data_IF_317794930961
#
_entry.id   IF_317794930961
#
_cell.length_a   1.000
_cell.length_b   1.000
_cell.length_c   1.000
_cell.angle_alpha   90.00
_cell.angle_beta   90.00
_cell.angle_gamma   90.00
#
_symmetry.space_group_name_H-M   'P 1'
#
loop_
_entity.id
_entity.type
_entity.pdbx_description
1 polymer ?
#
# COMPACT_ATOMS: atom_id res chain seq x y z
N UNK A 1 37.65 -23.87 14.94
CA UNK A 1 36.75 -22.91 14.40
C UNK A 1 35.75 -23.11 13.56
N UNK A 2 35.34 -24.00 12.72
CA UNK A 2 33.74 -24.50 12.15
C UNK A 2 32.56 -24.30 12.52
N UNK A 3 32.25 -25.00 14.03
CA UNK A 3 31.41 -24.78 15.28
C UNK A 3 30.59 -23.23 14.96
N UNK A 4 31.50 -22.54 15.77
CA UNK A 4 31.14 -21.11 16.20
C UNK A 4 30.40 -20.40 14.50
N UNK A 5 31.44 -20.75 13.58
CA UNK A 5 31.02 -19.64 12.24
C UNK A 5 29.49 -19.94 11.73
N UNK A 6 28.79 -21.74 12.53
CA UNK A 6 27.92 -21.90 11.72
C UNK A 6 26.48 -21.69 12.47
N UNK A 7 26.73 -21.69 13.84
CA UNK A 7 25.87 -21.35 15.07
C UNK A 7 25.95 -19.93 14.84
N UNK A 8 26.52 -18.18 14.11
CA UNK A 8 26.19 -17.89 13.87
C UNK A 8 25.31 -17.77 13.19
N UNK A 9 25.68 -18.51 11.83
CA UNK A 9 24.72 -18.15 10.58
C UNK A 9 23.50 -18.87 10.44
N UNK A 10 23.01 -19.80 11.64
CA UNK A 10 21.69 -19.93 11.93
C UNK A 10 21.36 -18.71 12.95
N UNK A 11 21.43 -18.26 13.78
CA UNK A 11 21.03 -17.42 14.29
C UNK A 11 20.59 -15.87 13.37
N UNK A 12 21.25 -15.56 11.91
CA UNK A 12 21.33 -14.73 11.46
C UNK A 12 19.80 -14.98 10.69
N UNK A 13 19.45 -16.37 10.69
CA UNK A 13 18.41 -17.30 9.52
C UNK A 13 17.35 -17.11 10.47
N UNK A 14 17.22 -16.81 12.01
CA UNK A 14 16.08 -16.64 12.62
C UNK A 14 15.29 -15.38 13.12
N UNK A 15 15.93 -14.04 12.54
CA UNK A 15 15.25 -13.04 12.87
C UNK A 15 14.17 -12.65 11.85
N UNK A 16 12.83 -13.53 11.79
CA UNK A 16 11.77 -13.35 11.13
C UNK A 16 11.14 -12.33 12.45
N UNK A 17 10.89 -11.20 11.57
CA UNK A 17 10.26 -10.27 12.44
C UNK A 17 8.55 -10.59 12.24
N UNK A 18 7.75 -10.65 13.50
CA UNK A 18 6.12 -11.16 12.48
C UNK A 18 5.48 -10.12 12.64
N UNK A 19 4.65 -10.36 11.74
CA UNK A 19 3.84 -9.10 11.06
C UNK A 19 2.69 -9.15 11.52
N UNK A 20 2.17 -8.32 12.27
CA UNK A 20 0.79 -7.88 12.90
C UNK A 20 -0.36 -6.99 11.57
N UNK A 21 -1.17 -7.36 12.23
CA UNK A 21 -2.58 -7.11 11.36
C UNK A 21 -2.71 -5.38 12.33
N UNK A 22 -3.32 -4.52 11.97
CA UNK A 22 -3.27 -3.01 12.47
C UNK A 22 -4.31 -2.82 12.18
N UNK A 23 -5.18 -2.94 10.60
CA UNK A 23 -6.66 -2.81 10.49
C UNK A 23 -6.62 -4.00 9.60
N UNK A 24 -8.09 -4.85 10.15
CA UNK A 24 -8.37 -5.93 9.43
C UNK A 24 -8.74 -5.83 7.70
N UNK A 25 -8.34 -6.18 6.27
CA UNK A 25 -8.70 -5.96 5.33
C UNK A 25 -10.32 -5.64 4.56
N UNK A 26 -11.19 -6.29 5.62
CA UNK A 26 -13.06 -6.27 5.57
C UNK A 26 -12.89 -4.66 6.24
N UNK A 27 -12.54 -4.20 7.16
CA UNK A 27 -12.83 -2.79 8.27
C UNK A 27 -12.14 -1.95 7.11
N UNK A 28 -10.75 -2.20 6.43
CA UNK A 28 -10.52 -1.12 5.20
C UNK A 28 -11.11 -1.24 4.39
N UNK A 29 -11.57 -2.16 3.78
CA UNK A 29 -12.66 -2.33 2.43
C UNK A 29 -13.67 -1.18 2.87
N UNK A 30 -14.60 -1.65 4.07
CA UNK A 30 -15.70 -0.96 4.70
C UNK A 30 -14.93 0.31 4.24
N UNK A 31 -14.48 1.10 5.17
CA UNK A 31 -13.75 2.45 5.20
C UNK A 31 -13.61 3.05 4.12
N UNK A 32 -13.10 2.24 3.17
CA UNK A 32 -12.02 3.00 1.99
C UNK A 32 -13.56 3.08 0.72
N UNK A 33 -14.67 2.28 0.90
CA UNK A 33 -15.58 1.88 -0.22
C UNK A 33 -16.73 2.31 0.64
N UNK A 34 -17.29 3.14 1.28
CA UNK A 34 -18.25 4.10 1.88
C UNK A 34 -19.74 3.58 1.24
N UNK A 35 -20.88 3.20 1.77
CA UNK A 35 -21.67 3.11 1.43
C UNK A 35 -21.46 2.10 0.22
N UNK A 36 -20.72 1.12 -0.41
CA UNK A 36 -20.83 -0.27 -0.93
C UNK A 36 -21.99 -1.20 -0.19
N UNK A 37 -22.57 -1.69 -0.95
CA UNK A 37 -23.33 -3.17 -0.81
C UNK A 37 -23.32 -4.34 -1.82
N UNK A 38 -22.44 -3.82 -2.20
CA UNK A 38 -21.85 -5.36 -3.14
C UNK A 38 -20.04 -5.03 -3.27
N UNK A 39 -19.18 -5.92 -3.19
CA UNK A 39 -17.59 -5.93 -3.98
C UNK A 39 -17.51 -6.98 -4.83
N UNK A 40 -16.65 -6.61 -5.91
CA UNK A 40 -16.09 -7.72 -6.65
C UNK A 40 -14.50 -7.17 -6.54
N UNK A 41 -13.99 -8.60 -6.23
CA UNK A 41 -12.73 -8.52 -6.63
C UNK A 41 -12.54 -9.03 -8.15
N UNK A 42 -11.16 -7.91 -8.69
CA UNK A 42 -10.89 -8.12 -10.36
C UNK A 42 -9.70 -7.74 -9.94
N UNK A 43 -8.96 -9.11 -10.81
CA UNK A 43 -7.50 -9.86 -11.27
C UNK A 43 -7.16 -9.54 -12.76
N UNK A 44 -5.99 -8.50 -12.95
CA UNK A 44 -5.44 -7.92 -13.93
C UNK A 44 -3.83 -8.91 -14.05
N UNK A 45 -3.86 -9.57 -15.22
CA UNK A 45 -2.62 -10.19 -15.39
C UNK A 45 -1.62 -9.44 -16.12
N UNK A 46 -0.47 -8.86 -15.68
CA UNK A 46 0.07 -8.10 -16.30
C UNK A 46 0.60 -8.82 -17.53
N UNK A 47 0.87 -8.71 -18.71
CA UNK A 47 2.02 -8.48 -19.63
C UNK A 47 3.78 -8.56 -19.08
N UNK A 48 4.63 -9.58 -19.97
CA UNK A 48 5.92 -8.49 -19.69
C UNK A 48 5.96 -7.04 -20.14
N UNK A 49 5.49 -6.82 -21.18
CA UNK A 49 5.40 -5.29 -21.34
C UNK A 49 5.13 -4.42 -20.29
N UNK A 50 3.92 -4.71 -19.84
CA UNK A 50 2.87 -3.94 -18.86
C UNK A 50 3.73 -4.11 -17.59
N UNK A 51 4.23 -5.20 -16.85
CA UNK A 51 5.14 -5.34 -15.85
C UNK A 51 6.38 -4.51 -15.58
N UNK A 52 7.20 -4.61 -17.22
CA UNK A 52 7.83 -3.42 -17.34
C UNK A 52 8.00 -2.16 -17.51
N UNK A 53 6.73 -1.57 -17.90
CA UNK A 53 6.21 -0.29 -18.19
C UNK A 53 5.97 0.08 -16.50
N UNK A 54 5.79 -0.69 -15.45
CA UNK A 54 4.83 -0.28 -14.09
C UNK A 54 6.34 -0.01 -13.32
N UNK A 55 7.76 -1.02 -13.53
CA UNK A 55 8.80 -0.76 -12.85
C UNK A 55 9.38 0.35 -13.23
N UNK A 56 9.27 0.63 -14.48
CA UNK A 56 10.02 1.80 -14.89
C UNK A 56 9.42 3.07 -14.48
N UNK A 57 8.00 3.27 -13.81
CA UNK A 57 7.24 4.39 -13.37
C UNK A 57 7.51 3.96 -12.12
N UNK A 58 7.50 2.86 -10.94
CA UNK A 58 7.84 2.97 -9.66
C UNK A 58 8.33 1.98 -9.09
N UNK A 59 9.39 1.43 -9.84
CA UNK A 59 10.26 0.77 -9.11
C UNK A 59 9.93 -0.20 -8.01
N UNK A 60 8.41 -0.68 -9.37
CA UNK A 60 7.96 -2.18 -8.42
C UNK A 60 7.31 -2.84 -9.70
N UNK A 61 7.27 -4.32 -9.21
CA UNK A 61 6.69 -5.24 -10.15
C UNK A 61 5.68 -6.13 -8.88
N UNK A 62 4.53 -6.35 -9.60
CA UNK A 62 3.54 -7.16 -8.54
C UNK A 62 4.42 -8.81 -8.41
N UNK A 63 4.09 -9.41 -7.21
CA UNK A 63 4.27 -10.91 -7.23
C UNK A 63 3.72 -11.37 -8.09
N UNK A 64 3.68 -12.29 -8.71
CA UNK A 64 2.83 -12.97 -9.71
C UNK A 64 2.52 -12.58 -10.87
N UNK A 65 2.58 -10.95 -11.14
CA UNK A 65 2.86 -10.38 -12.29
C UNK A 65 0.82 -10.30 -11.94
N UNK A 66 0.24 -10.23 -11.05
CA UNK A 66 -0.95 -10.50 -10.83
C UNK A 66 -1.40 -8.60 -10.01
N UNK A 67 -2.25 -8.14 -10.37
CA UNK A 67 -3.07 -6.80 -9.52
C UNK A 67 -4.59 -7.23 -9.44
N UNK A 68 -4.38 -6.72 -8.39
CA UNK A 68 -6.23 -7.19 -7.60
C UNK A 68 -6.62 -5.79 -7.10
N UNK A 69 -7.70 -5.55 -8.07
CA UNK A 69 -8.53 -4.31 -7.56
C UNK A 69 -9.85 -4.79 -7.08
N UNK A 70 -10.26 -4.07 -5.23
CA UNK A 70 -11.78 -4.70 -5.77
C UNK A 70 -12.42 -3.08 -5.60
N UNK A 71 -13.57 -3.41 -6.63
CA UNK A 71 -14.48 -2.71 -6.70
C UNK A 71 -15.53 -2.81 -5.45
N UNK A 72 -16.14 -1.45 -5.81
CA UNK A 72 -17.35 -1.62 -4.88
C UNK A 72 -19.07 -0.94 -5.44
N UNK A 73 -19.47 -1.11 -5.54
CA UNK A 73 -21.53 -0.57 -6.04
C UNK A 73 -22.30 -0.39 -4.90
N UNK A 74 -23.02 0.65 -5.04
CA UNK A 74 -24.21 0.71 -4.17
C UNK A 74 -25.57 0.52 -5.55
N UNK A 75 -26.17 -0.57 -5.04
CA UNK A 75 -26.92 -0.69 -6.31
C UNK A 75 -26.21 -0.94 -7.99
N UNK A 76 -26.54 -0.31 -9.19
CA UNK A 76 -25.49 -0.28 -10.04
C UNK A 76 -24.89 0.99 -10.16
N UNK A 77 -24.58 1.56 -9.68
CA UNK A 77 -23.71 2.92 -8.69
C UNK A 77 -22.30 2.55 -8.19
N UNK A 78 -21.18 2.57 -9.28
CA UNK A 78 -19.62 2.67 -8.63
C UNK A 78 -18.84 3.46 -7.02
N UNK A 79 -19.10 3.18 -6.17
CA UNK A 79 -18.90 3.97 -5.03
C UNK A 79 -17.21 4.38 -4.83
N UNK A 80 -16.33 3.30 -5.65
CA UNK A 80 -14.72 3.74 -6.09
C UNK A 80 -14.24 2.08 -6.02
N UNK A 81 -12.89 1.97 -6.15
CA UNK A 81 -12.23 1.10 -5.99
C UNK A 81 -11.32 0.88 -4.78
N UNK A 82 -10.54 -0.14 -4.46
CA UNK A 82 -9.21 -0.33 -3.60
C UNK A 82 -8.35 -0.97 -4.05
N UNK A 83 -6.95 -1.16 -3.66
CA UNK A 83 -5.83 -1.65 -3.68
C UNK A 83 -5.04 -2.08 -2.51
N UNK A 84 -4.99 -2.95 -2.27
CA UNK A 84 -3.88 -3.74 -1.39
C UNK A 84 -2.45 -3.88 -1.77
N UNK A 85 -1.45 -3.13 -1.57
CA UNK A 85 -0.06 -2.87 -1.81
C UNK A 85 0.94 -3.56 -0.68
N UNK A 86 1.56 -4.19 -1.38
CA UNK A 86 2.66 -4.43 -0.21
C UNK A 86 3.99 -3.87 -0.21
N UNK A 87 4.55 -3.28 0.38
CA UNK A 87 6.13 -2.71 0.16
C UNK A 87 7.31 -3.73 1.04
N UNK A 88 8.27 -3.91 0.82
CA UNK A 88 9.19 -4.52 1.38
C UNK A 88 10.06 -3.67 1.76
N UNK A 89 10.70 -3.78 3.21
CA UNK A 89 11.26 -2.80 3.85
C UNK A 89 12.74 -3.76 4.30
N UNK A 90 13.67 -2.91 4.90
CA UNK A 90 14.59 -2.99 5.69
C UNK A 90 14.13 -4.14 7.04
N UNK A 91 12.59 -3.42 7.54
CA UNK A 91 12.37 -3.69 9.01
C UNK A 91 11.32 -4.62 8.82
N UNK A 92 11.09 -5.67 7.37
CA UNK A 92 9.84 -6.01 6.67
C UNK A 92 8.90 -5.52 6.40
N UNK A 93 7.73 -6.32 6.00
CA UNK A 93 6.68 -5.92 5.07
C UNK A 93 6.06 -4.91 5.60
N UNK A 94 4.99 -3.71 5.06
CA UNK A 94 4.29 -2.77 5.14
C UNK A 94 3.24 -3.19 4.12
N UNK A 95 1.87 -3.30 4.35
CA UNK A 95 0.41 -3.55 3.66
C UNK A 95 -0.06 -2.47 3.88
N UNK A 96 0.00 -1.37 2.87
CA UNK A 96 -1.12 -0.44 2.42
C UNK A 96 -2.33 -0.39 1.57
N UNK A 97 -3.68 -0.20 2.19
CA UNK A 97 -4.84 0.03 1.33
C UNK A 97 -4.88 1.42 0.95
N UNK A 98 -5.00 1.55 -0.73
CA UNK A 98 -5.28 2.73 -0.92
C UNK A 98 -6.87 2.85 -1.55
N UNK A 99 -7.59 3.42 -1.17
CA UNK A 99 -8.49 3.64 -1.96
C UNK A 99 -9.15 4.32 -2.73
N UNK A 100 -9.97 4.51 -4.03
CA UNK A 100 -10.02 5.38 -4.80
C UNK A 100 -11.64 6.07 -4.99
N UNK A 101 -12.13 7.42 -5.14
CA UNK A 101 -13.41 7.81 -5.68
C UNK A 101 -13.56 6.95 -7.37
N UNK A 102 -14.90 7.01 -7.52
CA UNK A 102 -15.32 6.72 -8.75
C UNK A 102 -14.40 7.39 -9.76
N UNK A 103 -13.61 8.91 -9.60
CA UNK A 103 -13.40 9.88 -10.49
C UNK A 103 -11.52 9.14 -10.25
N UNK A 104 -11.12 8.38 -10.12
CA UNK A 104 -9.94 7.56 -9.59
C UNK A 104 -8.83 8.73 -9.01
N UNK A 105 -10.22 9.49 -7.72
CA UNK A 105 -8.83 10.19 -6.53
C UNK A 105 -8.66 9.46 -5.80
N UNK A 106 -7.21 9.38 -5.20
CA UNK A 106 -7.51 8.99 -3.59
C UNK A 106 -8.32 9.15 -2.84
N UNK A 107 -9.22 8.33 -1.80
CA UNK A 107 -10.28 8.53 -1.16
C UNK A 107 -9.52 8.38 0.25
N UNK A 108 -8.60 7.54 0.36
CA UNK A 108 -8.21 7.38 1.60
C UNK A 108 -7.24 6.36 1.90
N UNK A 109 -6.25 6.43 2.48
CA UNK A 109 -5.24 5.62 2.84
C UNK A 109 -5.11 4.26 4.24
N UNK A 110 -5.28 3.47 4.59
CA UNK A 110 -5.09 2.52 5.25
C UNK A 110 -4.03 2.01 5.51
N UNK A 111 -2.82 1.79 6.58
CA UNK A 111 -2.10 0.64 6.53
C UNK A 111 -2.86 -0.04 7.24
N UNK A 112 -2.67 -1.61 6.57
CA UNK A 112 -3.61 -2.78 7.42
C UNK A 112 -2.51 -4.00 7.86
N UNK A 113 -1.06 -3.79 7.48
CA UNK A 113 -0.02 -4.75 8.14
C UNK A 113 1.15 -3.99 8.18
N UNK A 114 1.83 -4.18 9.34
CA UNK A 114 3.21 -4.14 9.33
C UNK A 114 3.83 -5.12 10.80
N UNK A 115 5.04 -5.55 10.54
CA UNK A 115 6.10 -6.08 11.43
C UNK A 115 5.91 -5.38 12.85
N UNK A 116 6.08 -6.11 14.20
CA UNK A 116 6.04 -5.71 15.46
C UNK A 116 6.98 -4.72 15.58
N UNK A 117 7.89 -4.47 15.12
CA UNK A 117 8.72 -3.51 15.16
C UNK A 117 8.45 -2.05 14.86
N UNK A 118 7.99 -2.46 13.47
CA UNK A 118 7.24 -0.91 13.22
C UNK A 118 6.34 -0.39 13.60
N UNK A 119 5.01 -1.57 14.22
CA UNK A 119 3.85 -0.77 14.69
C UNK A 119 3.99 0.35 15.43
N UNK A 120 4.64 0.58 16.52
CA UNK A 120 4.87 1.94 16.91
C UNK A 120 5.16 2.91 15.76
N UNK A 121 5.91 3.12 15.10
CA UNK A 121 5.96 3.88 14.20
C UNK A 121 5.08 4.46 13.33
N UNK A 122 4.23 3.00 12.57
CA UNK A 122 3.06 3.43 11.87
C UNK A 122 1.80 4.10 12.91
N UNK A 123 2.01 3.76 14.09
CA UNK A 123 1.22 4.85 14.58
C UNK A 123 1.11 6.33 15.28
N UNK A 124 2.50 6.50 15.16
CA UNK A 124 2.78 7.63 15.45
C UNK A 124 2.93 8.33 14.03
N UNK A 125 3.10 8.12 13.27
CA UNK A 125 2.69 8.44 11.54
C UNK A 125 1.20 8.78 11.28
N UNK A 126 0.64 7.86 11.60
CA UNK A 126 -0.87 8.20 11.41
C UNK A 126 -1.43 9.36 12.50
N UNK A 127 -1.35 8.95 13.52
CA UNK A 127 -1.07 10.16 14.61
C UNK A 127 -0.65 11.80 14.39
N UNK A 128 0.22 11.64 13.52
CA UNK A 128 0.80 12.86 12.79
C UNK A 128 0.09 13.33 11.75
N UNK A 129 -1.31 12.49 11.21
CA UNK A 129 -1.59 13.20 10.53
C UNK A 129 -1.13 12.20 9.46
N UNK A 130 -0.58 11.68 8.84
CA UNK A 130 0.35 11.01 7.51
C UNK A 130 -1.31 10.34 6.31
N UNK A 131 -2.05 10.26 6.71
CA UNK A 131 -2.94 9.56 5.80
C UNK A 131 -4.05 10.53 5.11
N UNK A 132 -4.16 11.91 5.67
CA UNK A 132 -4.26 13.28 5.13
C UNK A 132 -3.68 13.60 4.02
N UNK A 133 -2.67 13.60 3.95
CA UNK A 133 -1.48 14.08 2.95
C UNK A 133 -1.96 13.32 1.39
N UNK A 134 -2.66 12.17 1.24
CA UNK A 134 -2.66 11.16 0.06
C UNK A 134 -4.39 11.76 -0.55
N UNK A 135 -5.25 12.18 0.60
CA UNK A 135 -6.65 12.72 -0.32
C UNK A 135 -6.32 13.47 -1.16
N UNK A 136 -6.82 13.18 -2.45
CA UNK A 136 -7.61 13.58 -3.77
C UNK A 136 -5.99 13.45 -5.03
N UNK A 137 -4.93 12.97 -4.14
CA UNK A 137 -4.29 12.84 -5.40
C UNK A 137 -4.33 11.54 -6.26
N UNK A 138 -4.46 12.09 -7.62
CA UNK A 138 -4.51 11.21 -8.78
C UNK A 138 -3.72 10.55 -9.55
N UNK A 139 -3.95 9.10 -10.19
CA UNK A 139 -2.76 8.69 -11.71
C UNK A 139 -1.86 10.29 -12.47
N UNK A 140 -0.86 9.63 -12.30
CA UNK A 140 -0.50 10.59 -13.26
C UNK A 140 0.11 12.82 -12.71
N UNK A 141 -0.52 12.96 -11.19
CA UNK A 141 -0.71 14.12 -10.77
C UNK A 141 0.69 14.23 -9.84
N UNK A 142 0.66 15.11 -8.45
CA UNK A 142 1.63 14.97 -7.89
C UNK A 142 2.40 13.71 -7.06
N UNK A 143 3.18 13.67 -7.29
CA UNK A 143 4.05 12.47 -6.29
C UNK A 143 3.41 12.40 -4.70
N UNK A 144 3.00 11.57 -4.14
CA UNK A 144 3.04 11.02 -2.54
C UNK A 144 3.92 12.06 -1.93
N UNK A 145 3.61 12.56 -1.01
CA UNK A 145 4.58 13.88 0.22
C UNK A 145 3.76 13.75 1.61
N UNK A 146 3.92 12.24 1.94
CA UNK A 146 3.24 11.95 3.41
C UNK A 146 4.22 12.10 4.72
N UNK A 147 5.70 11.76 3.72
CA UNK A 147 7.04 12.29 4.87
C UNK A 147 7.38 13.42 5.34
N UNK A 148 7.71 14.10 4.13
CA UNK A 148 7.80 15.60 4.23
C UNK A 148 6.26 16.53 4.71
N UNK A 149 5.07 15.84 4.54
CA UNK A 149 4.32 16.38 5.29
C UNK A 149 3.76 16.39 6.95
N UNK A 150 4.55 15.35 7.53
CA UNK A 150 4.60 14.37 8.78
C UNK A 150 5.80 15.18 9.70
N UNK A 151 7.38 15.42 8.83
CA UNK A 151 8.68 15.88 9.42
C UNK A 151 8.42 16.49 10.53
N UNK A 152 7.72 18.08 10.65
CA UNK A 152 7.86 18.93 11.49
C UNK A 152 7.31 18.38 12.83
N UNK A 153 6.17 17.10 12.69
CA UNK A 153 4.95 16.84 13.88
C UNK A 153 5.60 15.34 14.34
N UNK A 154 6.89 14.33 14.15
CA UNK A 154 6.96 13.02 13.89
C UNK A 154 8.55 12.77 14.36
N UNK A 155 8.57 12.03 14.57
CA UNK A 155 10.36 11.13 14.76
C UNK A 155 10.55 10.36 13.63
N UNK A 156 12.10 10.51 13.82
CA UNK A 156 12.77 9.78 12.52
C UNK A 156 11.95 8.74 12.03
N UNK A 157 11.83 7.74 12.84
CA UNK A 157 11.34 6.31 12.35
C UNK A 157 10.21 6.10 11.88
N UNK A 158 8.95 7.22 12.50
CA UNK A 158 7.71 7.73 11.98
C UNK A 158 7.79 8.23 10.60
N UNK A 159 8.69 9.04 10.76
CA UNK A 159 9.26 10.02 8.97
C UNK A 159 9.27 8.61 8.28
N UNK A 160 10.24 7.89 8.32
CA UNK A 160 10.75 6.64 7.48
C UNK A 160 9.68 5.71 7.09
N UNK A 161 8.67 5.67 8.30
CA UNK A 161 7.77 4.34 7.69
C UNK A 161 6.73 5.34 6.44
N UNK A 162 6.87 6.94 7.14
CA UNK A 162 5.68 7.27 5.96
C UNK A 162 6.47 7.63 4.39
N UNK A 163 7.76 7.45 4.27
CA UNK A 163 8.22 6.91 3.01
C UNK A 163 7.96 6.17 2.58
N UNK A 164 7.80 5.45 3.29
CA UNK A 164 7.50 3.50 2.67
C UNK A 164 6.21 3.50 2.36
N UNK A 165 5.46 4.09 3.15
CA UNK A 165 3.67 4.52 2.82
C UNK A 165 3.47 5.11 1.55
N UNK A 166 4.55 5.99 1.06
CA UNK A 166 4.75 7.02 0.01
C UNK A 166 4.48 6.07 -1.28
N UNK A 167 5.59 5.35 -1.10
CA UNK A 167 5.85 4.06 -2.29
C UNK A 167 4.60 2.99 -2.70
N UNK A 168 4.55 2.96 -1.42
CA UNK A 168 2.78 1.69 -1.43
C UNK A 168 1.51 2.86 -2.18
N UNK A 169 1.53 4.41 -1.83
CA UNK A 169 0.62 5.06 -2.61
C UNK A 169 0.78 5.27 -3.98
N UNK A 170 2.47 5.28 -4.48
CA UNK A 170 2.79 5.73 -5.57
C UNK A 170 2.47 4.65 -6.40
N UNK A 171 2.64 3.13 -5.94
CA UNK A 171 2.18 1.94 -6.67
C UNK A 171 0.80 1.90 -7.23
N UNK A 172 0.40 2.09 -6.29
CA UNK A 172 -1.37 1.89 -6.66
C UNK A 172 -1.75 2.86 -7.13
N UNK A 173 -1.47 3.81 -7.22
CA UNK A 173 -1.86 5.04 -8.59
C UNK A 173 -1.06 5.10 -9.56
N UNK A 174 -0.14 3.91 -9.79
CA UNK A 174 0.63 3.86 -10.82
C UNK A 174 -0.64 2.91 -11.52
N UNK A 175 -0.45 1.13 -10.77
CA UNK A 175 -1.35 0.38 -11.07
C UNK A 175 -2.72 0.98 -11.33
N UNK A 176 -3.45 1.77 -10.48
CA UNK A 176 -4.93 2.27 -10.78
C UNK A 176 -4.40 3.00 -12.64
N UNK A 177 -4.31 3.68 -12.38
CA UNK A 177 -4.39 4.71 -13.77
C UNK A 177 -3.77 3.94 -14.97
N UNK A 178 -3.09 3.01 -14.76
CA UNK A 178 -2.55 1.91 -15.88
C UNK A 178 -3.53 0.71 -16.04
N UNK A 179 -4.04 0.81 -15.01
CA UNK A 179 -4.89 -0.51 -15.38
C UNK A 179 -6.61 -0.67 -15.15
N UNK A 180 -6.46 0.24 -14.17
CA UNK A 180 -8.23 -0.16 -13.51
C UNK A 180 -9.09 0.78 -14.59
N UNK A 181 -8.81 1.95 -14.76
CA UNK A 181 -9.82 2.90 -16.09
C UNK A 181 -9.72 2.21 -17.23
N UNK A 182 -8.90 1.24 -18.02
CA UNK A 182 -9.10 1.34 -19.29
C UNK A 182 -9.98 -0.73 -19.38
N UNK A 183 -10.92 -0.96 -18.54
CA UNK A 183 -11.18 -2.00 -18.27
C UNK A 183 -13.10 -2.01 -17.71
N UNK A 184 -13.01 -0.30 -17.35
CA UNK A 184 -14.16 0.27 -17.53
C UNK A 184 -15.20 0.33 -19.20
N UNK A 185 -14.14 0.40 -20.28
CA UNK A 185 -14.72 0.43 -21.46
C UNK A 185 -15.05 -1.28 -22.29
#
# INVERSE_FOLDING_TARGET
MNLLIRAAAIAALLHITPVVVLVKRPDAVQALLPGADAYVAREVHLSGTDAHRLHEAVDWSPEDGVLVFYGGTAGSTSVGALEFVRVDTPHGPIEVAVGFTPQGAVRGVVVTKATVEMKPWVLEAVAAGLTDHYRGLKPGGEAPAGAAGIASRAGNLAVYVAGEVDKGVARALAAYGAFYNHVRA
#
